data_IF_833285604458
#
_entry.id   IF_833285604458
#
_cell.length_a   1.000
_cell.length_b   1.000
_cell.length_c   1.000
_cell.angle_alpha   90.00
_cell.angle_beta   90.00
_cell.angle_gamma   90.00
#
_symmetry.space_group_name_H-M   'P 1'
#
loop_
_entity.id
_entity.type
_entity.pdbx_description
1 polymer ?
#
# COMPACT_ATOMS: atom_id res chain seq x y z
N UNK A 1 31.80 10.75 10.55
CA UNK A 1 32.66 11.48 11.75
C UNK A 1 33.58 10.77 12.47
N UNK A 2 34.45 10.98 12.64
CA UNK A 2 35.73 10.79 13.91
C UNK A 2 36.60 11.71 14.07
N UNK A 3 36.79 11.03 15.47
CA UNK A 3 38.13 12.51 16.72
C UNK A 3 38.82 11.46 16.94
N UNK A 4 40.33 11.81 16.98
CA UNK A 4 40.86 11.35 17.49
C UNK A 4 42.67 12.44 17.71
N UNK A 5 43.27 11.29 18.73
CA UNK A 5 44.46 12.71 19.74
C UNK A 5 45.55 13.10 18.62
N UNK A 6 45.43 12.47 17.14
CA UNK A 6 46.49 12.66 16.40
C UNK A 6 45.99 13.38 15.27
N UNK A 7 47.04 14.20 14.76
CA UNK A 7 46.68 14.72 13.62
C UNK A 7 45.84 14.84 12.55
N UNK A 8 45.88 12.95 12.20
CA UNK A 8 45.19 12.23 10.83
C UNK A 8 43.63 12.00 11.30
N UNK A 9 43.13 12.40 12.39
CA UNK A 9 42.16 12.22 13.22
C UNK A 9 41.56 10.75 12.68
N UNK A 10 40.51 10.48 12.56
CA UNK A 10 40.29 8.71 11.72
C UNK A 10 39.90 8.36 10.72
N UNK A 11 40.90 8.83 9.79
CA UNK A 11 40.98 9.20 8.54
C UNK A 11 41.03 7.10 7.86
N UNK A 12 41.88 6.65 8.64
CA UNK A 12 41.93 4.65 8.80
C UNK A 12 41.04 4.46 9.16
N UNK A 13 40.17 4.94 10.00
CA UNK A 13 39.44 3.72 10.84
C UNK A 13 37.82 4.00 9.29
N UNK A 14 37.61 5.05 9.35
CA UNK A 14 36.89 5.55 8.63
C UNK A 14 36.73 4.73 7.04
N UNK A 15 38.01 4.61 6.37
CA UNK A 15 38.34 3.87 5.11
C UNK A 15 37.90 1.98 5.25
N UNK A 16 38.09 1.74 6.50
CA UNK A 16 37.75 0.44 6.91
C UNK A 16 36.78 0.36 7.47
N UNK A 17 36.04 1.51 8.05
CA UNK A 17 34.58 1.11 8.03
C UNK A 17 33.63 1.27 6.72
N UNK A 18 34.23 2.40 5.67
CA UNK A 18 33.89 2.29 4.47
C UNK A 18 33.89 0.45 3.68
N UNK A 19 34.73 0.14 3.69
CA UNK A 19 35.07 -1.34 2.90
C UNK A 19 33.98 -2.28 3.74
N UNK A 20 33.79 -1.75 5.37
CA UNK A 20 32.71 -2.89 5.76
C UNK A 20 31.40 -2.96 5.48
N UNK A 21 31.18 -1.31 5.38
CA UNK A 21 29.97 -1.39 4.51
C UNK A 21 29.48 -1.66 3.56
N UNK A 22 30.32 -1.55 2.57
CA UNK A 22 30.09 -1.92 0.95
C UNK A 22 30.34 -3.44 0.67
N UNK A 23 30.74 -4.17 1.63
CA UNK A 23 30.86 -5.70 1.62
C UNK A 23 29.62 -6.08 1.35
N UNK A 24 29.43 -7.33 0.20
CA UNK A 24 28.31 -7.97 0.17
C UNK A 24 27.44 -8.71 0.83
N UNK A 25 26.33 -8.17 1.73
CA UNK A 25 25.22 -8.51 2.28
C UNK A 25 25.11 -7.62 3.70
N UNK A 26 25.43 -6.82 3.76
CA UNK A 26 25.49 -5.32 4.42
C UNK A 26 24.49 -4.31 3.52
N UNK A 27 24.49 -4.13 2.39
CA UNK A 27 23.63 -3.45 1.51
C UNK A 27 23.69 -1.74 2.21
N UNK A 28 25.25 -1.51 2.42
CA UNK A 28 24.67 0.02 3.23
C UNK A 28 24.98 1.09 2.44
N UNK A 29 24.07 2.01 2.28
CA UNK A 29 24.44 3.16 1.77
C UNK A 29 24.91 4.20 2.14
N UNK A 30 26.25 4.09 2.12
CA UNK A 30 26.84 5.23 2.12
C UNK A 30 27.70 6.36 1.81
N UNK A 31 27.34 7.91 2.06
CA UNK A 31 27.01 8.84 1.58
C UNK A 31 29.22 9.00 1.43
N UNK A 32 29.39 9.59 0.01
CA UNK A 32 30.46 9.12 -0.99
C UNK A 32 30.76 10.95 -0.36
N UNK A 33 32.81 11.03 -0.16
CA UNK A 33 33.13 12.06 -0.41
C UNK A 33 33.03 13.06 1.79
N UNK A 34 31.91 13.40 1.64
CA UNK A 34 32.11 14.28 2.73
C UNK A 34 32.73 13.48 4.06
N UNK A 35 33.93 13.58 4.59
CA UNK A 35 34.77 12.71 5.50
C UNK A 35 35.23 14.16 6.98
N UNK A 36 34.20 13.71 8.04
CA UNK A 36 34.32 14.70 9.09
C UNK A 36 35.81 14.23 9.65
N UNK A 37 36.99 14.70 9.70
CA UNK A 37 37.99 14.40 10.75
C UNK A 37 38.76 15.26 11.43
N UNK A 38 38.36 14.99 12.81
CA UNK A 38 39.03 16.11 13.60
C UNK A 38 39.95 15.25 14.14
N UNK A 39 41.54 16.22 13.67
CA UNK A 39 42.59 15.56 14.41
C UNK A 39 42.58 16.48 15.98
N UNK A 40 43.46 15.65 17.01
CA UNK A 40 44.51 16.74 17.85
C UNK A 40 42.56 17.18 19.17
N UNK A 41 41.74 16.10 18.95
CA UNK A 41 40.70 16.18 19.73
C UNK A 41 41.06 16.86 21.18
N UNK A 42 41.89 16.29 22.10
CA UNK A 42 41.99 16.63 23.41
C UNK A 42 42.17 18.20 23.34
N UNK A 43 42.48 18.70 22.23
CA UNK A 43 42.94 20.74 22.20
C UNK A 43 41.62 21.16 21.40
N UNK A 44 40.88 20.60 20.75
CA UNK A 44 40.12 20.93 19.92
C UNK A 44 38.37 21.22 20.37
N UNK A 45 38.42 21.26 22.12
CA UNK A 45 37.28 21.10 22.68
C UNK A 45 37.60 22.40 23.67
N UNK A 46 36.50 22.82 24.45
CA UNK A 46 36.94 23.84 25.66
C UNK A 46 36.54 23.07 26.81
N UNK A 47 36.85 23.60 27.69
CA UNK A 47 36.18 23.00 28.83
C UNK A 47 34.28 22.59 28.57
N UNK A 48 34.07 22.91 28.85
CA UNK A 48 32.19 22.96 28.04
C UNK A 48 31.74 21.34 27.18
N UNK A 49 32.78 21.19 26.61
CA UNK A 49 32.93 20.50 25.62
C UNK A 49 32.32 20.81 23.78
N UNK A 50 32.46 22.23 23.98
CA UNK A 50 32.22 22.84 22.50
C UNK A 50 33.48 22.20 21.51
N UNK A 51 33.56 22.41 20.47
CA UNK A 51 34.41 22.86 19.27
C UNK A 51 35.12 24.45 19.24
N UNK A 52 36.32 24.01 19.61
CA UNK A 52 37.12 25.88 19.54
C UNK A 52 37.04 26.34 18.73
N UNK A 53 37.26 26.09 17.34
CA UNK A 53 38.01 26.43 16.04
C UNK A 53 36.15 26.45 15.62
N UNK A 54 35.70 27.56 14.79
CA UNK A 54 34.29 27.97 14.10
C UNK A 54 34.59 27.51 12.64
N UNK A 55 35.81 27.49 12.09
CA UNK A 55 35.76 26.83 11.04
C UNK A 55 35.48 25.12 10.88
N UNK A 56 36.08 24.48 12.34
CA UNK A 56 35.78 22.99 12.11
C UNK A 56 34.14 22.56 12.42
N UNK A 57 33.69 23.62 13.56
CA UNK A 57 31.94 23.48 13.94
C UNK A 57 31.45 23.85 12.40
N UNK A 58 31.74 24.36 11.04
CA UNK A 58 30.86 25.10 10.45
C UNK A 58 31.24 23.80 8.85
N UNK A 59 32.31 23.46 9.22
CA UNK A 59 33.04 22.14 7.89
C UNK A 59 31.74 20.82 8.90
N UNK A 60 31.26 20.29 10.17
CA UNK A 60 30.88 19.67 10.44
C UNK A 60 29.25 19.74 10.21
N UNK A 61 28.66 21.15 10.29
CA UNK A 61 27.56 21.45 9.89
C UNK A 61 27.18 21.13 8.42
N UNK A 62 28.33 21.85 7.52
CA UNK A 62 28.28 21.26 6.03
C UNK A 62 28.03 19.39 5.95
N UNK A 63 28.89 19.21 6.71
CA UNK A 63 28.73 17.32 6.81
C UNK A 63 27.71 16.94 6.99
N UNK A 64 26.90 17.39 8.31
CA UNK A 64 25.59 16.84 8.39
C UNK A 64 24.72 17.44 7.69
N UNK A 65 24.18 18.44 7.26
CA UNK A 65 23.35 19.21 6.11
C UNK A 65 23.47 18.05 4.59
N UNK A 66 24.44 17.95 4.28
CA UNK A 66 24.79 17.05 2.80
C UNK A 66 24.45 14.96 3.59
N UNK A 67 24.79 14.93 4.76
CA UNK A 67 24.61 13.71 5.08
C UNK A 67 22.75 13.78 5.44
N UNK A 68 22.11 14.75 5.29
CA UNK A 68 20.53 15.05 5.94
C UNK A 68 19.93 14.61 4.38
N UNK A 69 20.06 15.66 3.58
CA UNK A 69 19.90 15.37 2.05
C UNK A 69 20.34 14.26 1.36
N UNK A 70 21.16 12.94 1.91
CA UNK A 70 21.48 12.38 1.07
C UNK A 70 20.77 11.21 1.73
N UNK A 71 20.50 10.96 2.98
CA UNK A 71 19.42 10.43 3.36
C UNK A 71 17.92 10.88 3.04
N UNK A 72 17.56 11.61 2.76
CA UNK A 72 15.82 11.87 1.80
C UNK A 72 16.12 11.09 0.66
N UNK A 73 17.63 11.08 -0.18
CA UNK A 73 17.80 10.82 -1.59
C UNK A 73 17.61 9.12 -1.11
N UNK A 74 18.57 8.36 -0.18
CA UNK A 74 18.87 6.94 -0.44
C UNK A 74 17.24 6.44 0.30
N UNK A 75 16.42 7.10 1.14
CA UNK A 75 15.70 6.53 1.82
C UNK A 75 14.20 6.13 0.83
N UNK A 76 14.23 7.07 -0.51
CA UNK A 76 13.13 6.84 -1.14
C UNK A 76 13.91 5.56 -2.54
N UNK A 77 15.35 5.20 -2.03
CA UNK A 77 16.13 4.19 -2.60
C UNK A 77 15.56 2.84 -2.21
N UNK A 78 15.50 3.07 -0.52
CA UNK A 78 15.26 1.70 0.36
C UNK A 78 13.87 1.47 -0.23
N UNK A 79 14.01 0.13 -0.74
CA UNK A 79 12.70 -1.16 -0.60
C UNK A 79 13.11 -1.32 0.76
N UNK A 80 11.93 -1.84 1.39
CA UNK A 80 11.91 -2.40 2.40
C UNK A 80 12.68 -3.82 2.22
N UNK A 81 13.37 -4.33 3.34
CA UNK A 81 13.83 -5.64 3.39
C UNK A 81 12.48 -7.05 2.75
N UNK A 82 12.69 -7.88 1.75
CA UNK A 82 11.78 -8.12 1.41
C UNK A 82 11.50 -9.44 2.50
N UNK A 83 10.49 -9.07 3.34
CA UNK A 83 9.22 -10.42 4.25
C UNK A 83 9.35 -11.55 3.45
N UNK A 84 9.75 -12.52 3.84
CA UNK A 84 10.05 -13.90 3.34
C UNK A 84 7.99 -13.55 3.35
N UNK A 85 7.86 -14.92 2.54
CA UNK A 85 5.86 -14.57 3.05
C UNK A 85 6.04 -15.55 4.45
N UNK A 86 6.96 -16.77 4.86
CA UNK A 86 6.98 -17.35 5.85
C UNK A 86 7.24 -16.41 7.10
N UNK A 87 7.40 -15.07 6.78
CA UNK A 87 7.89 -14.53 7.73
C UNK A 87 6.62 -12.98 8.15
N UNK A 88 5.55 -13.57 7.18
CA UNK A 88 4.50 -12.84 7.26
C UNK A 88 3.30 -13.93 8.07
N UNK A 89 3.80 -13.66 9.60
CA UNK A 89 3.16 -13.90 10.70
C UNK A 89 1.74 -13.23 10.15
N UNK A 90 0.65 -13.13 10.03
CA UNK A 90 -0.85 -12.89 9.86
C UNK A 90 -1.48 -13.19 10.80
N UNK A 91 -1.00 -14.26 11.58
CA UNK A 91 -1.68 -15.01 13.22
C UNK A 91 -0.98 -14.46 14.28
N UNK A 92 0.08 -13.64 14.26
CA UNK A 92 1.00 -13.53 15.48
C UNK A 92 0.13 -11.92 16.12
N UNK A 93 0.50 -11.67 17.12
CA UNK A 93 0.15 -10.49 17.95
C UNK A 93 0.51 -9.33 16.95
N UNK A 94 -0.66 -8.59 16.77
CA UNK A 94 -0.10 -7.71 15.80
C UNK A 94 -0.13 -6.51 16.59
N UNK A 95 1.11 -5.67 16.51
CA UNK A 95 1.32 -4.05 17.00
C UNK A 95 0.04 -3.41 16.46
N UNK A 96 -1.20 -3.08 17.58
CA UNK A 96 -1.97 -2.32 16.94
C UNK A 96 -1.86 -1.08 16.37
N UNK A 97 -2.71 0.00 15.15
CA UNK A 97 -2.28 1.14 14.90
C UNK A 97 -2.65 1.83 16.21
N UNK A 98 -3.87 1.80 16.95
CA UNK A 98 -4.70 2.04 18.25
C UNK A 98 -4.24 0.83 19.35
N UNK A 99 -3.51 0.85 20.11
CA UNK A 99 -3.27 0.27 21.05
C UNK A 99 -4.28 0.55 22.66
N UNK A 100 -4.22 -0.27 23.20
CA UNK A 100 -5.41 -0.76 24.48
C UNK A 100 -6.27 -1.03 24.49
N UNK A 101 -6.41 -1.45 22.95
CA UNK A 101 -7.99 -1.77 22.90
C UNK A 101 -7.97 -3.32 22.64
N UNK A 102 -8.67 -4.50 22.61
CA UNK A 102 -8.64 -5.86 22.22
C UNK A 102 -9.09 -5.63 20.60
N UNK A 103 -8.48 -5.79 19.48
CA UNK A 103 -8.86 -6.64 18.22
C UNK A 103 -9.95 -7.00 17.91
N UNK A 104 -10.00 -7.77 18.82
CA UNK A 104 -11.36 -9.39 18.40
C UNK A 104 -13.10 -8.71 19.17
N UNK A 105 -12.55 -7.17 19.62
CA UNK A 105 -13.68 -6.84 20.25
C UNK A 105 -14.95 -6.02 19.97
N UNK A 106 -16.14 -6.47 20.01
CA UNK A 106 -17.06 -6.35 18.46
C UNK A 106 -17.63 -4.41 18.60
N UNK A 107 -17.34 -3.82 20.14
CA UNK A 107 -17.16 -2.30 19.84
C UNK A 107 -15.90 -1.70 19.75
N UNK A 108 -15.17 -2.31 18.62
CA UNK A 108 -14.03 -1.95 18.74
C UNK A 108 -13.94 0.41 18.01
N UNK A 109 -14.47 0.01 17.11
CA UNK A 109 -14.52 1.31 16.51
C UNK A 109 -15.52 2.68 17.40
N UNK A 110 -16.11 2.31 18.52
CA UNK A 110 -16.61 3.26 18.93
C UNK A 110 -15.66 3.63 20.51
N UNK A 111 -14.57 2.29 20.84
CA UNK A 111 -13.98 2.23 21.74
C UNK A 111 -12.43 3.12 21.28
N UNK A 112 -12.07 2.61 20.02
CA UNK A 112 -11.08 3.42 19.65
C UNK A 112 -11.99 4.81 19.18
N UNK A 113 -12.71 5.41 18.95
CA UNK A 113 -12.95 6.66 18.26
C UNK A 113 -12.71 7.65 19.42
N UNK A 114 -13.38 6.85 20.70
CA UNK A 114 -13.14 7.67 22.23
C UNK A 114 -11.96 8.20 22.50
N UNK A 115 -10.75 6.69 22.28
CA UNK A 115 -9.44 6.75 23.11
C UNK A 115 -8.81 7.61 22.52
N UNK A 116 -9.02 7.74 20.62
CA UNK A 116 -8.25 8.63 20.12
C UNK A 116 -8.64 10.27 19.73
N UNK A 117 -10.21 10.35 20.35
CA UNK A 117 -10.61 11.63 20.08
C UNK A 117 -11.18 11.66 18.92
N UNK A 118 -11.56 10.93 18.01
CA UNK A 118 -12.00 10.75 16.21
C UNK A 118 -13.06 11.73 16.22
N UNK A 119 -12.92 12.34 14.96
CA UNK A 119 -13.91 13.70 14.60
C UNK A 119 -14.94 12.88 14.21
N UNK A 120 -15.91 13.51 13.86
CA UNK A 120 -17.19 12.58 12.89
C UNK A 120 -18.35 13.90 12.59
N UNK A 121 -19.32 13.65 11.91
CA UNK A 121 -20.12 14.47 11.39
C UNK A 121 -19.64 15.80 10.46
N UNK A 122 -20.28 16.92 11.08
CA UNK A 122 -20.13 17.72 9.89
C UNK A 122 -18.45 18.68 10.39
N UNK A 123 -18.24 17.83 11.08
CA UNK A 123 -16.44 18.63 11.38
C UNK A 123 -15.59 18.56 9.43
N UNK A 124 -15.31 19.37 9.41
CA UNK A 124 -14.28 19.63 8.41
C UNK A 124 -12.68 18.99 8.57
N UNK A 125 -12.58 18.40 7.16
CA UNK A 125 -11.00 18.19 7.70
C UNK A 125 -10.38 18.30 5.87
N UNK A 126 -9.22 18.93 5.93
CA UNK A 126 -8.50 19.45 5.14
C UNK A 126 -7.66 18.03 4.65
N UNK A 127 -7.63 18.15 3.33
CA UNK A 127 -7.38 16.86 2.24
C UNK A 127 -6.58 18.13 1.55
N UNK A 128 -5.26 17.33 0.62
CA UNK A 128 -4.01 17.64 0.15
C UNK A 128 -4.96 18.59 -1.06
N UNK A 129 -5.86 18.24 -2.09
CA UNK A 129 -6.73 18.86 -2.79
C UNK A 129 -7.79 19.27 -2.51
N UNK A 130 -8.49 19.73 -1.35
CA UNK A 130 -9.88 19.69 -0.72
C UNK A 130 -9.80 19.92 0.43
N UNK A 131 -11.26 20.11 1.01
CA UNK A 131 -12.01 20.06 2.28
C UNK A 131 -13.65 19.36 2.52
N UNK A 132 -13.75 18.46 2.91
CA UNK A 132 -14.72 17.94 3.23
C UNK A 132 -15.15 17.60 4.69
N UNK A 133 -16.60 17.76 4.92
CA UNK A 133 -16.80 17.33 6.04
C UNK A 133 -16.64 15.82 6.18
N UNK A 134 -16.28 15.38 7.38
CA UNK A 134 -16.23 13.92 8.08
C UNK A 134 -17.75 13.08 7.23
N UNK A 135 -18.84 13.85 7.40
CA UNK A 135 -19.93 12.93 6.16
C UNK A 135 -20.16 12.60 5.44
N UNK A 136 -19.66 13.91 4.24
CA UNK A 136 -19.03 14.17 2.97
C UNK A 136 -18.12 12.99 2.41
N UNK A 137 -17.10 12.66 3.48
CA UNK A 137 -15.99 11.54 2.90
C UNK A 137 -17.03 10.71 2.94
N UNK A 138 -17.70 10.31 3.81
CA UNK A 138 -18.53 8.97 4.22
C UNK A 138 -19.39 8.61 3.66
N UNK A 139 -20.12 9.67 2.67
CA UNK A 139 -21.23 9.85 2.05
C UNK A 139 -20.43 9.39 0.57
N UNK A 140 -18.66 10.20 0.69
CA UNK A 140 -18.29 9.61 -1.12
C UNK A 140 -17.86 8.47 -1.07
N UNK A 141 -17.41 7.48 -0.13
CA UNK A 141 -16.92 6.44 -0.37
C UNK A 141 -17.82 5.72 -0.25
N UNK A 142 -19.22 5.95 0.35
CA UNK A 142 -20.72 4.84 0.17
C UNK A 142 -20.82 4.87 -1.39
N UNK A 143 -20.92 6.18 -1.89
CA UNK A 143 -21.33 6.37 -3.04
C UNK A 143 -20.45 5.64 -4.22
N UNK A 144 -19.35 5.46 -3.94
CA UNK A 144 -18.54 4.17 -5.42
C UNK A 144 -18.92 3.02 -5.50
N UNK A 145 -18.75 3.01 -6.80
CA UNK A 145 -19.40 1.98 -7.60
C UNK A 145 -19.03 0.30 -6.97
N UNK A 146 -17.79 0.07 -6.07
CA UNK A 146 -17.72 -1.09 -5.45
C UNK A 146 -17.01 -1.29 -3.94
N UNK A 147 -17.34 -2.14 -3.45
CA UNK A 147 -16.56 -2.26 -2.04
C UNK A 147 -15.35 -2.20 -1.89
N UNK A 148 -14.93 -1.05 -0.90
CA UNK A 148 -13.86 -0.74 -0.27
C UNK A 148 -13.49 -1.81 1.01
N UNK A 149 -12.39 -2.26 1.26
CA UNK A 149 -11.71 -2.43 2.40
C UNK A 149 -10.24 -2.07 2.88
N UNK A 150 -9.88 -1.42 3.65
CA UNK A 150 -8.51 -0.99 4.10
C UNK A 150 -8.03 -2.16 5.06
N UNK A 151 -7.21 -2.04 4.86
CA UNK A 151 -6.12 -2.97 6.05
C UNK A 151 -4.93 -2.12 6.00
N UNK A 152 -4.42 -1.50 7.20
CA UNK A 152 -3.07 -1.42 7.53
C UNK A 152 -1.77 -1.53 7.86
N UNK A 153 -0.61 -1.45 7.72
CA UNK A 153 0.69 -1.66 7.94
C UNK A 153 0.57 -3.28 8.79
N UNK A 154 -0.01 -3.23 9.75
CA UNK A 154 -0.32 -4.25 11.39
C UNK A 154 -1.10 -4.86 10.57
N UNK A 155 -1.50 -5.19 9.36
CA UNK A 155 -3.07 -6.27 8.99
C UNK A 155 -3.99 -5.98 9.82
N UNK A 156 -4.24 -4.96 10.39
CA UNK A 156 -5.53 -5.02 10.92
C UNK A 156 -6.57 -4.53 10.24
N UNK A 157 -7.43 -4.82 9.91
CA UNK A 157 -8.65 -4.36 9.36
C UNK A 157 -9.37 -2.94 9.73
N UNK A 158 -9.47 -1.76 9.80
CA UNK A 158 -9.98 -0.82 9.92
C UNK A 158 -11.00 -0.11 9.45
N UNK A 159 -11.12 -0.71 8.02
CA UNK A 159 -12.98 0.30 7.56
C UNK A 159 -13.39 -0.34 6.15
N UNK A 160 -14.11 -0.61 5.96
CA UNK A 160 -14.74 -0.87 4.71
C UNK A 160 -16.22 0.10 4.26
N UNK A 161 -16.29 0.35 3.01
CA UNK A 161 -17.68 1.19 2.84
C UNK A 161 -18.41 0.33 2.71
N UNK A 162 -19.61 0.19 3.28
CA UNK A 162 -21.02 -0.20 3.50
C UNK A 162 -21.91 -0.18 2.46
N UNK A 163 -21.54 -0.43 1.18
CA UNK A 163 -22.30 -0.08 -0.27
C UNK A 163 -23.89 -0.81 -0.39
N UNK A 164 -23.99 -1.94 0.70
CA UNK A 164 -24.87 -2.84 0.40
C UNK A 164 -25.80 -2.75 2.00
N UNK A 165 -27.21 -2.70 1.71
CA UNK A 165 -28.17 -2.73 2.99
C UNK A 165 -27.94 -4.05 3.67
N UNK A 166 -27.77 -4.91 2.84
CA UNK A 166 -27.88 -6.69 2.99
C UNK A 166 -26.48 -7.25 2.96
N UNK A 167 -25.53 -6.96 4.25
CA UNK A 167 -24.30 -8.21 4.10
C UNK A 167 -24.30 -9.08 3.19
N UNK A 168 -25.13 -10.09 3.22
CA UNK A 168 -25.03 -11.36 2.31
C UNK A 168 -25.26 -10.63 0.67
N UNK A 169 -25.56 -9.37 0.32
CA UNK A 169 -25.09 -9.15 -1.01
C UNK A 169 -23.93 -8.82 -1.38
N UNK A 170 -22.96 -8.54 -0.68
CA UNK A 170 -21.54 -8.22 -0.68
C UNK A 170 -20.67 -9.18 -1.51
N UNK A 171 -20.01 -8.92 -2.59
CA UNK A 171 -19.22 -9.83 -2.90
C UNK A 171 -17.66 -10.26 -1.85
N UNK A 172 -17.46 -9.19 -1.22
CA UNK A 172 -17.02 -9.42 -0.33
C UNK A 172 -17.67 -9.25 1.12
N UNK A 173 -17.90 -10.18 1.45
CA UNK A 173 -19.16 -10.11 2.84
C UNK A 173 -17.96 -9.49 4.13
N UNK A 174 -18.51 -8.64 4.63
CA UNK A 174 -18.37 -8.02 5.86
C UNK A 174 -19.23 -7.57 6.93
N UNK A 175 -18.53 -7.43 8.04
CA UNK A 175 -20.16 -7.09 9.25
C UNK A 175 -18.79 -6.09 9.69
N UNK A 176 -20.03 -5.23 10.80
CA UNK A 176 -19.68 -4.07 11.28
C UNK A 176 -18.37 -4.25 12.60
N UNK A 177 -18.83 -5.36 13.32
CA UNK A 177 -17.66 -5.97 14.35
C UNK A 177 -16.42 -6.77 13.36
N UNK A 178 -16.27 -6.41 12.61
CA UNK A 178 -14.36 -7.01 12.28
C UNK A 178 -13.60 -5.87 12.12
N UNK A 179 -14.48 -4.68 12.18
CA UNK A 179 -13.33 -3.25 12.21
C UNK A 179 -12.48 -3.42 13.48
N UNK A 180 -11.27 -3.61 13.00
CA UNK A 180 -10.39 -3.81 14.40
C UNK A 180 -9.30 -5.13 14.69
N UNK A 181 -10.42 -6.22 13.77
CA UNK A 181 -10.03 -7.25 13.90
C UNK A 181 -8.56 -7.73 13.18
N UNK A 182 -8.10 -8.64 13.36
CA UNK A 182 -6.80 -8.72 12.66
C UNK A 182 -7.40 -9.61 11.21
N UNK A 183 -6.48 -9.38 10.39
CA UNK A 183 -6.73 -10.41 9.27
C UNK A 183 -6.72 -11.76 9.21
N UNK A 184 -6.24 -12.00 9.85
CA UNK A 184 -6.34 -13.61 10.56
C UNK A 184 -7.83 -13.83 10.82
N UNK A 185 -8.29 -13.15 11.57
CA UNK A 185 -9.34 -13.21 12.36
C UNK A 185 -10.77 -13.00 11.34
N UNK A 186 -11.13 -11.74 10.51
CA UNK A 186 -11.42 -11.66 9.30
C UNK A 186 -11.58 -12.79 7.95
N UNK A 187 -10.41 -13.75 8.23
CA UNK A 187 -10.11 -15.05 7.08
C UNK A 187 -10.25 -15.89 7.85
N UNK A 188 -10.58 -15.93 9.21
CA UNK A 188 -10.57 -17.58 9.74
C UNK A 188 -11.86 -18.44 9.32
N UNK A 189 -12.39 -18.56 8.29
CA UNK A 189 -13.41 -19.38 7.99
C UNK A 189 -12.75 -19.91 6.11
N UNK A 190 -11.51 -19.60 6.04
CA UNK A 190 -10.70 -19.49 4.58
C UNK A 190 -10.34 -20.82 5.12
N UNK A 191 -9.91 -22.07 4.03
CA UNK A 191 -9.19 -22.98 3.65
C UNK A 191 -7.89 -22.53 3.89
N UNK A 192 -6.55 -23.06 4.12
CA UNK A 192 -5.24 -23.04 4.58
C UNK A 192 -4.95 -22.99 3.00
N UNK A 193 -5.14 -23.21 2.38
CA UNK A 193 -4.69 -23.26 1.07
C UNK A 193 -4.92 -21.61 0.26
N UNK A 194 -6.29 -21.07 0.93
CA UNK A 194 -6.26 -19.85 0.55
C UNK A 194 -5.96 -18.75 1.62
N UNK A 195 -5.81 -19.23 2.68
CA UNK A 195 -4.96 -18.28 3.85
C UNK A 195 -3.15 -17.84 2.69
N UNK A 196 -2.73 -19.04 2.34
CA UNK A 196 -2.11 -18.66 1.80
C UNK A 196 -1.53 -17.49 0.73
N UNK A 197 -2.99 -17.15 0.07
CA UNK A 197 -2.79 -16.69 -1.12
C UNK A 197 -3.16 -15.23 -0.79
N UNK A 198 -3.39 -15.16 0.97
CA UNK A 198 -3.95 -14.08 1.68
C UNK A 198 -2.31 -13.40 1.89
N UNK A 199 -1.55 -14.29 2.36
CA UNK A 199 -0.17 -13.62 3.22
C UNK A 199 0.64 -13.46 1.55
N UNK A 200 0.49 -14.14 0.69
CA UNK A 200 1.30 -13.71 -0.48
C UNK A 200 1.26 -12.71 -0.94
N UNK A 201 -0.59 -12.45 -1.00
CA UNK A 201 -0.78 -10.88 -1.46
C UNK A 201 -0.12 -9.57 -0.66
N UNK A 202 -0.53 -9.86 0.65
CA UNK A 202 -0.05 -9.00 1.59
C UNK A 202 1.38 -8.57 1.07
N UNK A 203 2.28 -10.33 0.93
CA UNK A 203 4.04 -9.91 0.95
C UNK A 203 4.40 -9.46 -0.28
N UNK A 204 4.08 -9.92 -1.07
CA UNK A 204 4.24 -8.82 -2.71
C UNK A 204 3.95 -7.33 -2.67
N UNK A 205 3.01 -7.15 -1.88
CA UNK A 205 2.17 -5.61 -1.92
C UNK A 205 3.19 -5.12 -1.00
N UNK A 206 3.82 -5.49 0.11
CA UNK A 206 4.06 -4.59 1.47
C UNK A 206 5.65 -4.55 1.00
N UNK A 207 6.52 -5.69 0.21
CA UNK A 207 7.73 -5.90 -0.47
C UNK A 207 7.96 -4.93 -1.83
N UNK A 208 6.82 -4.40 -2.07
CA UNK A 208 6.67 -3.34 -3.17
C UNK A 208 7.54 -4.09 -4.34
N UNK A 209 7.38 -5.34 -4.41
CA UNK A 209 7.54 -6.53 -5.73
C UNK A 209 6.24 -6.57 -6.95
N UNK A 210 4.65 -5.74 -5.84
CA UNK A 210 4.05 -5.24 -7.03
C UNK A 210 3.21 -4.13 -6.89
N UNK A 211 2.70 -2.99 -7.57
CA UNK A 211 1.74 -1.79 -6.38
C UNK A 211 0.51 -2.86 -6.47
N UNK A 212 -0.16 -3.20 -7.19
CA UNK A 212 -1.54 -4.43 -7.21
C UNK A 212 -1.14 -5.57 -7.51
N UNK A 213 -2.00 -6.49 -6.56
CA UNK A 213 -2.21 -7.53 -7.12
C UNK A 213 -3.97 -8.04 -7.96
N UNK A 214 -4.06 -8.60 -9.02
CA UNK A 214 -5.97 -8.53 -9.56
C UNK A 214 -5.73 -10.10 -9.22
N UNK A 215 -7.08 -10.71 -9.13
CA UNK A 215 -7.85 -11.63 -9.36
C UNK A 215 -9.34 -11.99 -9.64
N UNK A 216 -9.58 -12.91 -9.91
CA UNK A 216 -11.30 -12.98 -10.65
C UNK A 216 -11.20 -14.32 -9.62
N UNK A 217 -12.57 -14.39 -8.69
CA UNK A 217 -12.64 -15.33 -7.60
C UNK A 217 -13.23 -16.61 -8.56
N UNK A 218 -13.23 -17.63 -8.42
CA UNK A 218 -13.70 -18.56 -9.82
C UNK A 218 -14.59 -18.90 -8.96
N UNK A 219 -15.65 -19.57 -9.80
CA UNK A 219 -16.97 -20.21 -9.65
C UNK A 219 -18.26 -19.11 -9.00
N UNK A 220 -17.99 -18.07 -9.48
CA UNK A 220 -19.25 -17.43 -9.19
C UNK A 220 -19.98 -17.63 -10.54
N UNK A 221 -21.45 -17.10 -10.23
CA UNK A 221 -22.26 -17.38 -11.34
C UNK A 221 -22.54 -16.50 -12.49
N UNK A 222 -22.75 -16.73 -13.82
CA UNK A 222 -22.19 -16.31 -14.75
C UNK A 222 -22.35 -15.15 -15.10
N UNK A 223 -23.60 -14.13 -14.71
CA UNK A 223 -23.93 -12.89 -14.44
C UNK A 223 -22.68 -12.45 -13.18
N UNK A 224 -22.21 -12.37 -12.85
CA UNK A 224 -20.67 -12.06 -11.91
C UNK A 224 -19.65 -12.44 -12.57
N UNK A 225 -18.63 -11.12 -12.86
CA UNK A 225 -17.25 -11.70 -12.71
C UNK A 225 -16.34 -11.13 -11.26
N UNK A 226 -16.70 -11.66 -10.13
CA UNK A 226 -16.00 -11.20 -8.94
C UNK A 226 -14.45 -10.90 -8.53
N UNK A 227 -14.34 -9.39 -9.55
CA UNK A 227 -12.78 -9.07 -9.38
C UNK A 227 -12.55 -8.28 -8.10
N UNK A 228 -11.13 -8.47 -7.37
CA UNK A 228 -10.31 -8.22 -6.40
C UNK A 228 -9.54 -7.87 -6.82
N UNK A 229 -9.55 -6.45 -6.58
CA UNK A 229 -8.15 -5.72 -6.70
C UNK A 229 -7.41 -5.16 -5.82
N UNK A 230 -6.38 -5.69 -5.66
CA UNK A 230 -5.32 -5.22 -4.00
C UNK A 230 -4.30 -4.18 -4.58
N UNK A 231 -4.19 -3.24 -3.84
CA UNK A 231 -3.39 -2.12 -3.83
C UNK A 231 -2.81 -1.56 -2.52
N UNK A 232 -1.10 -1.51 -2.50
CA UNK A 232 -0.12 -1.08 -1.86
C UNK A 232 -0.56 0.48 -1.44
N UNK A 233 -0.77 0.97 -0.27
CA UNK A 233 -0.69 2.58 0.46
C UNK A 233 0.22 2.60 0.46
N UNK A 234 0.96 3.70 0.29
CA UNK A 234 2.17 4.68 1.62
C UNK A 234 1.56 5.57 1.96
N UNK A 235 2.41 6.22 2.90
CA UNK A 235 2.61 7.30 3.82
C UNK A 235 3.42 8.40 2.83
N UNK A 236 3.35 9.40 3.08
CA UNK A 236 3.95 10.43 2.63
C UNK A 236 5.64 10.21 2.43
N UNK A 237 6.03 9.55 3.38
CA UNK A 237 7.53 9.41 3.37
C UNK A 237 8.05 8.32 2.39
N UNK A 238 6.94 7.44 1.90
CA UNK A 238 7.29 6.29 0.94
C UNK A 238 7.17 4.54 2.00
N UNK A 239 7.46 4.95 3.03
CA UNK A 239 6.69 3.57 3.64
C UNK A 239 5.35 3.04 3.62
N UNK A 240 5.31 1.94 3.52
CA UNK A 240 4.05 1.21 3.68
C UNK A 240 3.13 1.51 4.57
N UNK A 241 1.60 1.77 4.33
CA UNK A 241 1.20 2.04 4.90
C UNK A 241 -0.28 1.01 4.89
N UNK A 242 -0.19 0.27 4.13
CA UNK A 242 -1.19 -0.95 4.02
C UNK A 242 -1.85 -1.20 3.00
N UNK A 243 -2.98 -1.98 2.82
CA UNK A 243 -3.69 -2.12 1.57
C UNK A 243 -5.34 -1.69 1.38
N UNK A 244 -5.11 -0.95 0.35
CA UNK A 244 -6.79 -1.26 0.09
C UNK A 244 -7.24 -2.33 -0.94
N UNK A 245 -8.12 -2.79 -0.98
CA UNK A 245 -8.55 -3.84 -1.62
C UNK A 245 -10.05 -3.25 -2.25
N UNK A 246 -10.10 -3.34 -3.54
CA UNK A 246 -11.56 -2.86 -4.34
C UNK A 246 -12.08 -4.25 -4.10
N UNK A 247 -13.22 -4.95 -4.25
CA UNK A 247 -13.90 -5.83 -5.04
C UNK A 247 -15.25 -5.22 -5.80
N UNK A 248 -15.77 -5.56 -6.79
CA UNK A 248 -16.64 -5.32 -7.96
C UNK A 248 -17.39 -6.88 -8.92
N UNK A 249 -17.99 -6.03 -8.94
CA UNK A 249 -18.57 -7.24 -10.41
C UNK A 249 -18.20 -6.46 -11.78
N UNK A 250 -17.43 -7.04 -12.12
CA UNK A 250 -17.05 -6.36 -13.67
C UNK A 250 -17.77 -6.54 -14.54
N UNK A 251 -18.56 -7.87 -14.51
CA UNK A 251 -19.68 -8.04 -15.60
C UNK A 251 -19.90 -7.04 -16.28
N UNK A 252 -21.07 -5.93 -15.44
CA UNK A 252 -21.90 -4.81 -16.12
C UNK A 252 -21.09 -3.73 -17.26
N UNK A 253 -20.03 -3.71 -16.34
CA UNK A 253 -18.81 -2.68 -16.52
C UNK A 253 -18.57 -3.53 -18.19
N UNK A 254 -18.43 -4.40 -18.61
CA UNK A 254 -18.11 -5.47 -19.43
C UNK A 254 -19.18 -5.47 -20.69
N UNK A 255 -20.29 -5.82 -20.07
CA UNK A 255 -21.46 -5.64 -21.11
C UNK A 255 -21.66 -4.12 -21.72
N UNK A 256 -21.77 -3.14 -20.72
CA UNK A 256 -22.10 -2.21 -21.25
C UNK A 256 -20.80 -1.44 -22.45
N UNK A 257 -19.89 -1.91 -22.14
CA UNK A 257 -18.63 -1.65 -22.97
C UNK A 257 -18.80 -2.20 -24.49
N UNK A 258 -19.14 -3.78 -24.35
CA UNK A 258 -19.37 -4.31 -25.16
C UNK A 258 -20.08 -3.86 -26.28
N UNK A 259 -22.10 -3.34 -25.51
CA UNK A 259 -23.04 -2.95 -25.99
C UNK A 259 -22.27 -1.82 -26.84
N UNK A 260 -22.15 -1.06 -26.03
CA UNK A 260 -21.25 0.59 -26.47
C UNK A 260 -20.75 0.67 -27.91
N UNK A 261 -19.91 -0.60 -28.07
CA UNK A 261 -18.74 -0.49 -29.17
C UNK A 261 -18.73 -0.95 -29.83
N UNK A 262 -19.67 -2.17 -29.87
CA UNK A 262 -20.16 -2.86 -30.75
C UNK A 262 -19.04 -4.30 -31.01
N UNK A 263 -18.02 -4.00 -29.89
CA UNK A 263 -16.93 -5.27 -29.93
C UNK A 263 -17.59 -6.63 -29.34
N UNK A 264 -16.81 -7.36 -29.44
CA UNK A 264 -17.31 -8.73 -29.28
C UNK A 264 -15.94 -9.67 -28.70
N UNK A 265 -15.96 -10.36 -27.54
CA UNK A 265 -15.16 -11.23 -27.03
C UNK A 265 -15.03 -12.18 -27.57
N UNK A 266 -13.75 -12.74 -27.92
CA UNK A 266 -13.58 -13.99 -29.01
C UNK A 266 -12.38 -14.88 -27.99
N UNK A 267 -12.86 -16.19 -27.79
CA UNK A 267 -11.80 -16.81 -26.92
C UNK A 267 -10.83 -17.12 -27.53
N UNK A 268 -9.50 -17.83 -26.99
CA UNK A 268 -8.16 -18.00 -28.23
C UNK A 268 -8.48 -19.04 -28.85
N UNK A 269 -9.28 -19.95 -29.00
CA UNK A 269 -9.78 -20.65 -30.19
C UNK A 269 -10.16 -20.15 -31.49
N UNK A 270 -10.74 -18.33 -31.14
CA UNK A 270 -10.82 -17.84 -32.78
C UNK A 270 -12.72 -17.89 -32.44
N UNK A 271 -13.19 -18.57 -31.38
CA UNK A 271 -14.56 -18.50 -31.22
C UNK A 271 -15.27 -17.36 -30.44
N UNK A 272 -16.55 -16.94 -31.10
CA UNK A 272 -16.89 -15.82 -30.97
C UNK A 272 -17.63 -16.36 -28.94
N UNK A 273 -17.64 -15.43 -28.40
CA UNK A 273 -18.10 -15.73 -26.55
C UNK A 273 -19.21 -14.94 -26.85
N UNK A 274 -20.34 -15.94 -26.53
CA UNK A 274 -21.73 -14.69 -26.79
C UNK A 274 -21.67 -14.62 -24.95
N UNK A 275 -22.71 -13.08 -25.18
CA UNK A 275 -23.13 -12.28 -24.19
C UNK A 275 -23.55 -13.08 -22.89
N UNK A 276 -23.55 -13.63 -21.83
CA UNK A 276 -24.52 -14.16 -20.93
C UNK A 276 -25.97 -14.12 -21.25
N UNK A 277 -26.77 -15.26 -21.61
CA UNK A 277 -28.03 -14.90 -21.36
C UNK A 277 -28.49 -14.64 -22.61
N UNK A 278 -27.69 -14.57 -23.75
CA UNK A 278 -28.01 -14.68 -25.19
C UNK A 278 -28.45 -16.35 -25.53
N UNK A 279 -29.86 -16.27 -26.48
CA UNK A 279 -30.15 -17.57 -26.49
C UNK A 279 -29.12 -18.23 -27.75
N UNK A 280 -28.52 -19.40 -27.46
CA UNK A 280 -27.81 -19.90 -28.34
C UNK A 280 -28.30 -19.67 -29.93
N UNK A 281 -27.30 -19.30 -30.90
CA UNK A 281 -27.69 -18.86 -32.02
C UNK A 281 -27.96 -20.03 -32.75
N UNK A 282 -29.10 -19.56 -33.83
CA UNK A 282 -29.87 -20.61 -34.56
C UNK A 282 -28.68 -20.97 -35.70
N UNK A 283 -28.26 -22.55 -35.29
CA UNK A 283 -27.66 -23.32 -36.29
C UNK A 283 -27.87 -22.75 -37.85
N UNK A 284 -27.32 -21.88 -38.51
CA UNK A 284 -27.37 -22.07 -39.67
C UNK A 284 -27.46 -20.21 -40.23
N UNK A 285 -27.44 -19.39 -39.20
CA UNK A 285 -27.50 -18.05 -39.84
C UNK A 285 -25.91 -17.47 -40.43
N UNK A 286 -26.20 -16.94 -41.83
CA UNK A 286 -24.29 -16.55 -41.98
C UNK A 286 -24.07 -15.16 -41.20
N UNK A 287 -22.70 -15.36 -41.15
CA UNK A 287 -21.46 -14.25 -40.60
C UNK A 287 -21.98 -13.12 -40.95
N UNK A 288 -22.12 -11.61 -40.34
CA UNK A 288 -22.41 -10.60 -40.55
C UNK A 288 -21.05 -10.19 -41.65
N UNK A 289 -20.94 -9.57 -42.02
CA UNK A 289 -19.54 -8.95 -43.00
C UNK A 289 -18.95 -7.89 -41.90
N UNK A 290 -17.88 -7.58 -41.68
CA UNK A 290 -17.18 -6.35 -40.89
C UNK A 290 -17.43 -4.95 -42.04
N UNK A 291 -18.26 -4.39 -41.71
CA UNK A 291 -18.36 -3.34 -41.86
C UNK A 291 -17.25 -1.76 -40.76
N UNK A 292 -16.07 -1.36 -41.96
CA UNK A 292 -15.22 -0.59 -41.46
C UNK A 292 -16.67 0.95 -41.29
N UNK A 293 -16.36 1.69 -39.95
CA UNK A 293 -16.18 3.12 -40.07
C UNK A 293 -16.76 3.82 -38.66
N UNK A 294 -15.35 3.71 -37.79
CA UNK A 294 -16.06 4.97 -36.80
C UNK A 294 -14.88 5.86 -37.03
N UNK A 295 -15.57 7.28 -37.34
CA UNK A 295 -14.70 8.32 -37.59
C UNK A 295 -16.27 8.84 -37.20
N UNK A 296 -16.17 9.84 -35.94
CA UNK A 296 -16.59 11.31 -35.35
C UNK A 296 -17.37 10.98 -34.28
N UNK A 297 -16.82 11.40 -32.90
CA UNK A 297 -16.48 13.08 -32.74
C UNK A 297 -17.14 13.56 -31.53
N UNK A 298 -15.59 13.18 -30.50
CA UNK A 298 -16.06 14.09 -29.34
C UNK A 298 -15.75 15.68 -29.51
N UNK A 299 -16.94 16.03 -29.20
CA UNK A 299 -16.60 17.72 -28.45
C UNK A 299 -18.36 17.88 -28.21
N UNK A 300 -17.80 18.41 -26.80
CA UNK A 300 -18.46 19.57 -25.68
C UNK A 300 -18.49 18.57 -23.90
#
# INVERSE_FOLDING_TARGET
VGASYYDQGTSRAQVHLRKILDAPGVNAYVLPGNEFLLGKAKQAFDEDGNIIDERTVNFLGFCLDNFVKYVEVVSKLKKPKPIAPEDLDVTSSISTTIQGIDPDDPDWVEKAAELVGAVSGDTYVKLDHGILTVNQIDMFLKAMPFELTYADDNNQFLYYNNVHDNPDTMLAKRVPEQSGNRLSTVHSSLPEGRMKNVEFVIGVLRNGDKEYVRTIVPGTPADIINTHNYQAMYYPDGSYAGINEIVFNFKPWLDWYLQTTGQRLISANGTVVPPAGAPAPAAGAPAPSAGVDATSGASA
#
